data_IF_524394997312
#
_entry.id   IF_524394997312
#
_cell.length_a   1.000
_cell.length_b   1.000
_cell.length_c   1.000
_cell.angle_alpha   90.00
_cell.angle_beta   90.00
_cell.angle_gamma   90.00
#
_symmetry.space_group_name_H-M   'P 1'
#
loop_
_entity.id
_entity.type
_entity.pdbx_description
1 polymer ?
#
# COMPACT_ATOMS: atom_id res chain seq x y z
N UNK A 1 -10.88 4.28 10.33
CA UNK A 1 -9.93 3.22 8.84
C UNK A 1 -8.88 4.10 8.72
N UNK A 2 -7.84 3.43 9.15
CA UNK A 2 -6.26 4.56 8.29
C UNK A 2 -6.13 4.72 7.06
N UNK A 3 -5.48 5.69 6.56
CA UNK A 3 -5.21 5.49 5.20
C UNK A 3 -3.60 5.29 5.00
N UNK A 4 -3.84 5.18 3.66
CA UNK A 4 -1.92 4.72 3.56
C UNK A 4 -1.31 6.41 3.41
N UNK A 5 -1.73 7.20 3.82
CA UNK A 5 -0.77 8.59 3.85
C UNK A 5 -0.48 8.52 5.62
N UNK A 6 -1.62 7.72 6.21
CA UNK A 6 -1.09 8.12 7.91
C UNK A 6 -0.02 6.88 7.97
N UNK A 7 0.21 5.95 7.10
CA UNK A 7 1.20 5.18 6.89
C UNK A 7 2.10 5.26 6.61
N UNK A 8 2.17 5.94 5.43
CA UNK A 8 3.89 6.21 4.92
C UNK A 8 4.52 7.74 6.11
N UNK A 9 3.83 8.16 6.62
CA UNK A 9 3.96 9.09 7.85
C UNK A 9 4.39 8.17 8.81
N UNK A 10 3.65 7.25 9.33
CA UNK A 10 4.20 6.50 10.46
C UNK A 10 5.17 5.88 10.26
N UNK A 11 5.28 4.82 8.82
CA UNK A 11 6.56 3.95 8.81
C UNK A 11 8.20 5.23 8.39
N UNK A 12 8.02 5.69 7.66
CA UNK A 12 8.70 6.67 6.95
C UNK A 12 9.38 8.25 7.65
N UNK A 13 8.26 8.51 8.54
CA UNK A 13 8.63 9.73 8.87
C UNK A 13 8.33 10.84 7.92
N UNK A 14 7.88 10.60 6.98
CA UNK A 14 7.67 11.65 6.17
C UNK A 14 6.49 12.23 5.51
N UNK A 15 6.13 13.36 5.79
CA UNK A 15 4.95 14.13 5.03
C UNK A 15 4.62 13.94 3.79
N UNK A 16 3.54 13.29 3.21
CA UNK A 16 3.32 13.42 1.86
C UNK A 16 2.06 13.67 0.83
N UNK A 17 1.49 14.67 0.88
CA UNK A 17 0.11 15.03 -0.08
C UNK A 17 -0.67 13.53 -0.52
N UNK A 18 -1.81 13.30 0.30
CA UNK A 18 -2.86 12.40 -0.04
C UNK A 18 -2.51 12.46 -2.04
N UNK A 19 -2.68 13.47 -2.67
CA UNK A 19 -2.13 13.51 -4.42
C UNK A 19 -1.01 13.42 -4.97
N UNK A 20 -0.02 13.23 -4.10
CA UNK A 20 1.18 12.76 -4.43
C UNK A 20 1.63 11.54 -3.70
N UNK A 21 0.80 10.78 -3.23
CA UNK A 21 1.21 9.29 -3.19
C UNK A 21 1.78 8.70 -4.11
N UNK A 22 0.84 8.63 -4.87
CA UNK A 22 1.42 7.82 -6.15
C UNK A 22 2.46 7.93 -6.96
N UNK A 23 2.75 9.50 -6.94
CA UNK A 23 4.27 10.03 -7.23
C UNK A 23 5.51 9.34 -6.70
N UNK A 24 4.96 9.63 -5.26
CA UNK A 24 6.12 8.85 -4.15
C UNK A 24 6.16 7.75 -4.30
N UNK A 25 5.71 7.06 -4.44
CA UNK A 25 5.64 5.77 -4.50
C UNK A 25 5.96 4.91 -6.18
N UNK A 26 5.81 5.91 -7.25
CA UNK A 26 6.49 5.39 -8.26
C UNK A 26 8.17 5.93 -8.29
N UNK A 27 8.60 6.50 -7.05
CA UNK A 27 9.74 6.98 -7.20
C UNK A 27 10.49 6.42 -5.53
N UNK A 28 9.68 5.61 -5.15
CA UNK A 28 9.94 4.42 -3.95
C UNK A 28 9.58 3.33 -4.05
N UNK A 29 10.22 2.59 -3.78
CA UNK A 29 9.75 1.03 -3.06
C UNK A 29 9.29 1.10 -2.43
N UNK A 30 8.11 1.21 -1.23
CA UNK A 30 7.39 0.71 -0.14
C UNK A 30 7.52 -0.75 0.43
N UNK A 31 8.06 -1.00 1.49
CA UNK A 31 8.48 -2.13 1.84
C UNK A 31 7.16 -2.31 3.03
N UNK A 32 5.73 -2.81 3.06
CA UNK A 32 4.64 -3.15 3.33
C UNK A 32 5.04 -4.17 3.97
N UNK A 33 6.09 -5.02 4.68
CA UNK A 33 6.18 -6.38 4.41
C UNK A 33 5.21 -6.79 6.51
N UNK A 34 4.28 -7.00 6.30
CA UNK A 34 3.79 -7.62 7.59
C UNK A 34 2.89 -6.69 7.82
N UNK A 35 2.90 -5.64 6.91
CA UNK A 35 1.88 -3.96 7.62
C UNK A 35 0.39 -4.19 8.04
N UNK A 36 -0.34 -3.53 8.98
CA UNK A 36 -1.59 -4.07 9.67
C UNK A 36 -2.48 -3.08 8.72
N UNK A 37 -2.85 -3.77 7.50
CA UNK A 37 -3.25 -2.65 6.66
C UNK A 37 -5.46 -2.95 6.84
N UNK A 38 -5.46 -3.90 7.29
CA UNK A 38 -6.99 -3.82 7.82
C UNK A 38 -8.25 -2.88 7.68
N UNK A 39 -8.82 -2.76 6.62
CA UNK A 39 -10.11 -1.44 6.42
C UNK A 39 -9.10 -0.69 5.63
N UNK A 40 -7.78 -0.12 5.13
CA UNK A 40 -7.13 0.78 4.75
C UNK A 40 -7.91 0.56 3.24
N UNK A 41 -8.03 2.23 2.84
CA UNK A 41 -8.48 3.17 1.74
C UNK A 41 -7.43 3.35 0.88
N UNK A 42 -7.60 2.41 -0.03
CA UNK A 42 -5.88 1.95 -0.89
C UNK A 42 -6.61 2.34 -2.89
N UNK A 43 -7.87 2.72 -2.62
CA UNK A 43 -8.51 2.90 -4.24
C UNK A 43 -7.68 3.46 -4.89
N UNK A 44 -6.92 4.87 -4.29
CA UNK A 44 -6.42 5.98 -5.48
C UNK A 44 -4.98 5.97 -5.31
N UNK A 45 -4.28 4.39 -5.20
CA UNK A 45 -2.90 4.44 -5.34
C UNK A 45 -2.51 3.42 -5.87
N UNK A 46 -1.35 3.81 -6.41
CA UNK A 46 -0.58 3.17 -7.12
C UNK A 46 -0.05 1.68 -6.55
N UNK A 47 0.06 0.57 -6.49
CA UNK A 47 0.77 0.30 -5.45
C UNK A 47 1.94 -1.25 -6.22
N UNK A 48 2.06 -0.82 -7.22
CA UNK A 48 2.57 -1.65 -8.42
C UNK A 48 4.14 -1.81 -7.82
N UNK A 49 4.88 -1.01 -6.79
CA UNK A 49 5.77 -1.40 -6.53
C UNK A 49 5.93 -1.41 -5.28
N UNK A 50 4.63 -1.78 -4.63
CA UNK A 50 5.27 -1.93 -3.12
C UNK A 50 4.74 -3.79 -2.84
N UNK A 51 5.77 -3.78 -1.65
CA UNK A 51 6.28 -4.77 -0.98
C UNK A 51 4.67 -5.25 -0.40
N UNK A 52 3.85 -5.77 -0.86
CA UNK A 52 2.83 -6.43 0.03
C UNK A 52 2.93 -7.76 0.67
N UNK A 53 4.14 -8.82 0.88
CA UNK A 53 4.31 -9.63 1.36
C UNK A 53 4.32 -10.08 3.09
N UNK A 54 3.24 -10.93 3.63
CA UNK A 54 2.44 -11.04 4.90
C UNK A 54 2.02 -10.07 5.40
N UNK A 55 1.10 -8.89 4.25
CA UNK A 55 0.33 -7.72 5.07
C UNK A 55 -0.99 -8.43 4.95
N UNK A 56 -1.72 -7.40 6.38
CA UNK A 56 -2.94 -8.19 6.18
C UNK A 56 -3.37 -7.13 5.55
N UNK A 57 -4.02 -7.51 4.58
CA UNK A 57 -5.15 -7.11 3.59
C UNK A 57 -7.24 -7.08 3.79
N UNK A 58 -7.05 -7.75 5.03
CA UNK A 58 -8.80 -7.77 5.41
C UNK A 58 -9.74 -6.72 5.31
N UNK A 59 -10.35 -6.75 4.47
CA UNK A 59 -11.23 -5.83 4.48
C UNK A 59 -10.57 -4.03 3.73
N UNK A 60 -9.60 -4.52 2.95
CA UNK A 60 -8.98 -2.70 2.08
C UNK A 60 -9.85 -3.07 1.01
N UNK A 61 -10.08 -1.67 0.60
CA UNK A 61 -10.84 -1.15 -0.46
C UNK A 61 -9.87 -1.12 -1.15
N UNK A 62 -9.88 -1.10 -2.53
CA UNK A 62 -9.10 -1.31 -3.81
C UNK A 62 -10.06 -0.98 -4.83
N UNK A 63 -9.70 -0.35 -6.22
CA UNK A 63 -10.22 -0.60 -7.29
C UNK A 63 -10.52 -1.77 -8.36
N UNK A 64 -10.86 -2.01 -8.64
CA UNK A 64 -10.91 -3.78 -9.91
C UNK A 64 -9.70 -3.64 -10.33
N UNK A 65 -8.52 -2.02 -11.12
CA UNK A 65 -7.98 -1.95 -12.12
C UNK A 65 -6.39 -2.58 -10.83
N UNK A 66 -7.05 -2.41 -9.74
CA UNK A 66 -5.54 -2.43 -8.56
C UNK A 66 -5.30 -4.14 -8.85
N UNK A 67 -6.58 -4.61 -8.26
CA UNK A 67 -6.66 -6.13 -8.53
C UNK A 67 -6.35 -6.88 -9.76
N UNK A 68 -6.37 -6.44 -10.36
CA UNK A 68 -6.30 -6.99 -11.57
C UNK A 68 -4.33 -6.80 -11.54
N UNK A 69 -3.87 -5.67 -11.25
CA UNK A 69 -2.03 -5.50 -10.79
C UNK A 69 -1.77 -5.92 -10.31
N UNK A 70 -1.98 -6.38 -8.91
CA UNK A 70 -1.55 -6.94 -7.30
C UNK A 70 -1.31 -8.23 -7.86
N UNK A 71 -0.05 -8.27 -7.69
CA UNK A 71 1.32 -9.30 -7.93
C UNK A 71 1.02 -10.10 -6.63
N UNK A 72 0.35 -11.09 -5.76
CA UNK A 72 0.54 -11.34 -4.75
C UNK A 72 1.85 -12.10 -4.72
N UNK A 73 2.95 -12.08 -4.26
CA UNK A 73 4.34 -12.74 -3.81
C UNK A 73 4.03 -13.80 -2.49
N UNK A 74 3.78 -15.23 -2.87
CA UNK A 74 3.63 -16.31 -2.10
C UNK A 74 4.86 -16.23 -1.43
N UNK A 75 5.08 -15.89 -0.13
CA UNK A 75 6.41 -16.67 0.84
C UNK A 75 6.40 -17.89 0.47
N UNK A 76 7.26 -19.00 -0.66
CA UNK A 76 7.41 -20.09 -0.18
C UNK A 76 7.64 -20.77 1.12
N UNK A 77 6.62 -21.57 2.22
CA UNK A 77 6.79 -22.21 2.87
C UNK A 77 7.99 -22.51 3.01
#
# INVERSE_FOLDING_TARGET
MKTLYEMIKDLTGIDVEQNKISDYLSRKFLDLHGAKLNGAYLSWVDLKCANLSGANLKGIEITKKQLEQLTVIEENE
#
